data_IF_144283832091
#
_entry.id   IF_144283832091
#
_cell.length_a   1.000
_cell.length_b   1.000
_cell.length_c   1.000
_cell.angle_alpha   90.00
_cell.angle_beta   90.00
_cell.angle_gamma   90.00
#
_symmetry.space_group_name_H-M   'P 1'
#
loop_
_entity.id
_entity.type
_entity.pdbx_description
1 polymer ?
#
# COMPACT_ATOMS: atom_id res chain seq x y z
N UNK A 1 -29.20 40.69 -4.60
CA UNK A 1 -30.03 41.45 -4.79
C UNK A 1 -31.18 40.75 -5.92
N UNK A 2 -32.07 39.56 -5.30
CA UNK A 2 -33.16 39.93 -4.80
C UNK A 2 -34.41 40.09 -6.20
N UNK A 3 -34.91 38.97 -5.95
CA UNK A 3 -36.28 38.40 -6.01
C UNK A 3 -37.10 39.09 -6.83
N UNK A 4 -37.91 38.75 -7.79
CA UNK A 4 -39.44 38.98 -7.85
C UNK A 4 -40.02 37.80 -9.21
N UNK A 5 -40.40 36.91 -9.67
CA UNK A 5 -41.00 36.22 -10.61
C UNK A 5 -42.20 35.44 -9.37
N UNK A 6 -43.23 36.00 -8.94
CA UNK A 6 -44.52 35.49 -8.67
C UNK A 6 -45.35 35.29 -9.96
N UNK A 7 -44.89 33.62 -10.13
CA UNK A 7 -45.95 32.77 -11.03
C UNK A 7 -47.56 32.64 -10.56
N UNK A 8 -47.92 32.50 -11.57
CA UNK A 8 -49.68 32.59 -11.12
C UNK A 8 -49.96 31.64 -11.18
N UNK A 9 -51.40 31.41 -10.05
CA UNK A 9 -52.40 30.71 -10.05
C UNK A 9 -51.95 29.02 -9.25
N UNK A 10 -51.65 29.07 -7.66
CA UNK A 10 -51.87 27.62 -7.37
C UNK A 10 -53.08 27.35 -6.69
N UNK A 11 -54.31 26.82 -7.39
CA UNK A 11 -55.16 26.01 -6.65
C UNK A 11 -55.19 25.37 -5.72
N UNK A 12 -55.38 25.65 -4.07
CA UNK A 12 -55.62 25.15 -3.19
C UNK A 12 -56.52 23.77 -3.23
N UNK A 13 -56.31 22.55 -4.38
CA UNK A 13 -57.57 21.57 -4.19
C UNK A 13 -56.64 20.42 -3.07
N UNK A 14 -57.37 20.64 -2.15
CA UNK A 14 -57.39 19.15 -1.20
C UNK A 14 -56.19 18.30 -0.93
N UNK A 15 -55.84 18.99 0.04
CA UNK A 15 -54.41 18.26 1.06
C UNK A 15 -55.30 16.83 1.95
N UNK A 16 -54.90 15.28 0.56
CA UNK A 16 -55.18 14.13 1.50
C UNK A 16 -54.14 14.43 2.90
N UNK A 17 -54.75 14.08 4.05
CA UNK A 17 -54.27 13.98 5.25
C UNK A 17 -53.31 12.47 5.18
N UNK A 18 -51.41 12.89 4.79
CA UNK A 18 -50.80 11.82 5.28
C UNK A 18 -50.94 11.51 6.73
N UNK A 19 -50.53 10.28 6.64
CA UNK A 19 -50.66 9.15 7.74
C UNK A 19 -49.59 8.94 8.55
N UNK A 20 -48.06 9.14 7.64
CA UNK A 20 -47.13 8.48 8.12
C UNK A 20 -46.15 9.83 7.76
N UNK A 21 -45.22 9.94 8.83
CA UNK A 21 -44.21 11.16 9.33
C UNK A 21 -42.68 10.39 8.77
N UNK A 22 -42.90 9.86 7.89
CA UNK A 22 -41.63 9.33 7.59
C UNK A 22 -41.01 9.52 6.02
N UNK A 23 -39.61 10.09 6.29
CA UNK A 23 -39.06 10.47 4.92
C UNK A 23 -38.10 9.61 4.36
N UNK A 24 -38.04 8.23 3.67
CA UNK A 24 -36.55 8.20 3.28
C UNK A 24 -36.24 8.85 2.26
N UNK A 25 -34.68 9.52 2.82
CA UNK A 25 -33.97 9.74 2.19
C UNK A 25 -32.65 8.99 1.95
N UNK A 26 -33.02 8.51 0.19
CA UNK A 26 -31.60 7.78 0.11
C UNK A 26 -30.61 8.77 -0.26
N UNK A 27 -29.45 8.64 0.88
CA UNK A 27 -28.19 10.17 1.04
C UNK A 27 -26.86 9.12 0.24
N UNK A 28 -26.74 9.65 -0.78
CA UNK A 28 -25.63 8.44 -1.79
C UNK A 28 -24.36 9.22 -0.84
N UNK A 29 -23.87 8.22 -0.23
CA UNK A 29 -22.48 8.05 0.31
C UNK A 29 -20.97 8.68 -0.43
N UNK A 30 -20.88 9.30 -0.60
CA UNK A 30 -19.48 9.71 -1.48
C UNK A 30 -18.15 9.20 -1.36
N UNK A 31 -18.43 8.37 -1.86
CA UNK A 31 -17.47 6.58 -2.02
C UNK A 31 -18.04 5.70 -2.36
N UNK A 32 -18.74 5.50 -3.51
CA UNK A 32 -19.36 4.43 -4.19
C UNK A 32 -18.37 3.18 -4.08
N UNK A 33 -18.93 1.57 -4.39
CA UNK A 33 -18.30 0.56 -4.37
C UNK A 33 -16.92 0.87 -5.57
N UNK A 34 -15.73 0.52 -4.70
CA UNK A 34 -14.52 1.06 -5.24
C UNK A 34 -14.21 -0.62 -6.56
N UNK A 35 -13.90 0.44 -7.26
CA UNK A 35 -13.57 -0.55 -8.76
C UNK A 35 -12.41 -0.74 -8.59
N UNK A 36 -11.73 -2.46 -8.19
CA UNK A 36 -10.06 -2.92 -8.01
C UNK A 36 -10.81 -4.67 -6.84
N UNK A 37 -10.91 -5.15 -8.17
CA UNK A 37 -10.66 -6.33 -7.38
C UNK A 37 -9.77 -6.83 -6.27
N UNK A 38 -9.97 -8.11 -5.25
CA UNK A 38 -8.83 -8.38 -4.75
C UNK A 38 -8.35 -9.89 -5.31
N UNK A 39 -8.62 -9.79 -6.87
CA UNK A 39 -8.14 -11.60 -7.10
C UNK A 39 -6.73 -11.92 -7.78
N UNK A 40 -6.04 -10.94 -7.53
CA UNK A 40 -4.71 -10.74 -7.85
C UNK A 40 -3.97 -11.39 -6.34
N UNK A 41 -4.28 -10.76 -5.55
CA UNK A 41 -3.63 -10.71 -4.04
C UNK A 41 -2.97 -12.12 -3.82
N UNK A 42 -1.46 -12.02 -2.76
CA UNK A 42 -0.93 -13.22 -3.16
C UNK A 42 -0.56 -13.62 -4.64
N UNK A 43 -0.71 -14.07 -5.61
CA UNK A 43 -0.90 -14.80 -7.14
C UNK A 43 1.07 -14.76 -7.18
N UNK A 44 2.11 -13.47 -7.04
CA UNK A 44 2.47 -14.14 -7.01
C UNK A 44 3.92 -14.48 -5.88
N UNK A 45 3.40 -14.66 -4.84
CA UNK A 45 3.95 -15.47 -3.72
C UNK A 45 3.44 -17.14 -3.65
N UNK A 46 2.07 -17.29 -4.06
CA UNK A 46 1.87 -18.52 -4.35
C UNK A 46 2.69 -19.21 -5.82
N UNK A 47 3.20 -18.25 -7.01
CA UNK A 47 3.80 -18.73 -8.04
C UNK A 47 5.58 -19.28 -7.94
N UNK A 48 5.87 -18.60 -6.97
CA UNK A 48 7.54 -18.72 -6.58
C UNK A 48 7.65 -20.04 -5.96
N UNK A 49 8.64 -21.07 -6.51
CA UNK A 49 8.84 -22.22 -5.71
C UNK A 49 9.19 -21.24 -4.20
N UNK A 50 8.70 -22.22 -3.21
CA UNK A 50 9.03 -22.11 -1.75
C UNK A 50 10.62 -22.74 -1.82
N UNK A 51 11.21 -22.25 -1.60
CA UNK A 51 13.25 -22.43 -1.40
C UNK A 51 13.08 -22.58 0.34
N UNK A 52 13.40 -23.85 0.31
CA UNK A 52 13.88 -24.05 2.12
C UNK A 52 15.54 -22.93 2.59
N UNK A 53 15.21 -22.91 3.53
CA UNK A 53 16.12 -22.32 4.14
C UNK A 53 17.66 -23.18 4.14
N UNK A 54 18.78 -22.89 3.87
CA UNK A 54 20.05 -23.83 3.99
C UNK A 54 20.77 -23.20 5.09
N UNK A 55 21.19 -24.23 6.01
CA UNK A 55 21.94 -24.13 7.54
C UNK A 55 23.33 -23.72 7.05
N UNK A 56 23.23 -22.28 7.45
CA UNK A 56 24.56 -22.09 7.53
C UNK A 56 24.93 -21.82 8.52
N UNK A 57 26.22 -21.86 8.79
CA UNK A 57 27.20 -21.33 10.06
C UNK A 57 26.79 -20.32 10.65
N UNK A 58 26.40 -20.28 12.34
CA UNK A 58 26.22 -19.01 13.13
C UNK A 58 26.74 -18.01 12.66
N UNK A 59 26.51 -16.77 12.58
CA UNK A 59 27.77 -15.61 11.82
C UNK A 59 28.11 -14.85 13.33
N UNK A 60 28.77 -15.03 13.84
CA UNK A 60 29.93 -14.32 14.87
C UNK A 60 28.93 -12.84 14.56
N UNK A 61 28.63 -12.22 16.17
CA UNK A 61 27.99 -10.97 16.44
C UNK A 61 28.89 -9.95 17.12
N UNK A 62 29.15 -8.88 17.23
CA UNK A 62 29.59 -7.85 18.24
C UNK A 62 31.30 -7.76 18.16
N UNK A 63 32.18 -7.44 18.69
CA UNK A 63 32.99 -7.17 19.07
C UNK A 63 33.78 -8.35 17.53
N UNK A 64 33.82 -9.35 17.76
CA UNK A 64 34.34 -10.87 17.04
C UNK A 64 33.81 -10.47 15.61
N UNK A 65 32.70 -9.79 15.26
CA UNK A 65 32.09 -9.63 13.72
C UNK A 65 33.30 -8.27 13.22
N UNK A 66 33.34 -7.54 14.00
CA UNK A 66 34.08 -6.36 13.69
C UNK A 66 35.19 -6.50 13.42
N UNK A 67 36.45 -7.47 14.04
CA UNK A 67 37.46 -7.67 13.71
C UNK A 67 37.65 -8.77 13.05
N UNK A 68 36.81 -9.34 12.25
CA UNK A 68 36.83 -10.26 11.00
C UNK A 68 36.55 -9.48 9.85
N UNK A 69 35.94 -7.94 9.95
CA UNK A 69 35.14 -7.16 9.00
C UNK A 69 36.29 -6.26 8.93
N UNK A 70 37.19 -5.76 9.66
CA UNK A 70 38.78 -5.10 9.78
C UNK A 70 39.51 -5.61 9.03
N UNK A 71 40.02 -6.83 9.30
CA UNK A 71 41.05 -7.60 8.67
C UNK A 71 40.19 -8.10 6.87
N UNK A 72 39.54 -8.20 6.67
CA UNK A 72 38.81 -8.57 5.36
C UNK A 72 38.53 -6.97 4.61
N UNK A 73 38.81 -6.01 5.19
CA UNK A 73 38.75 -4.50 4.69
C UNK A 73 40.14 -4.03 4.62
N UNK A 74 41.06 -4.06 5.23
CA UNK A 74 42.36 -3.37 5.25
C UNK A 74 43.33 -3.86 5.53
N UNK A 75 43.32 -5.55 6.30
CA UNK A 75 44.73 -6.14 6.47
C UNK A 75 44.79 -7.09 5.01
N UNK A 76 43.72 -7.79 4.97
CA UNK A 76 43.55 -9.10 3.70
C UNK A 76 43.83 -8.18 2.38
N UNK A 77 43.17 -6.97 2.38
CA UNK A 77 43.35 -6.45 0.87
C UNK A 77 44.16 -5.84 0.58
N UNK A 78 45.05 -6.63 -0.51
CA UNK A 78 45.78 -5.67 -1.01
C UNK A 78 45.74 -5.15 -2.49
N UNK A 79 45.69 -3.88 -2.41
CA UNK A 79 45.29 -3.00 -3.44
C UNK A 79 46.14 -3.27 -4.86
N UNK A 80 45.38 -4.61 -5.55
CA UNK A 80 45.81 -4.86 -7.19
C UNK A 80 45.42 -3.39 -7.88
N UNK A 81 46.55 -3.95 -8.86
CA UNK A 81 46.18 -2.72 -10.04
C UNK A 81 45.25 -3.13 -10.64
N UNK A 82 44.17 -2.04 -11.46
CA UNK A 82 43.03 -2.06 -11.32
C UNK A 82 41.51 -1.96 -10.71
N UNK A 83 40.32 -1.62 -11.38
CA UNK A 83 38.87 -1.09 -10.52
C UNK A 83 38.65 -2.10 -9.60
N UNK A 84 38.88 -1.20 -8.66
CA UNK A 84 38.34 -2.31 -7.32
C UNK A 84 37.04 -3.37 -7.21
N UNK A 85 37.32 -4.52 -6.59
CA UNK A 85 35.66 -5.26 -7.01
C UNK A 85 34.80 -4.95 -5.65
N UNK A 86 33.65 -5.04 -6.03
CA UNK A 86 32.59 -4.82 -4.63
C UNK A 86 32.59 -6.30 -3.70
N UNK A 87 32.32 -6.10 -2.38
CA UNK A 87 32.26 -7.21 -1.67
C UNK A 87 31.22 -8.15 -1.92
N UNK A 88 30.55 -8.08 -2.41
CA UNK A 88 29.65 -8.85 -3.34
C UNK A 88 28.96 -8.81 -4.80
N UNK A 89 30.37 -8.68 -5.21
CA UNK A 89 30.53 -9.21 -6.91
C UNK A 89 30.33 -10.37 -7.45
N UNK A 90 29.63 -10.91 -8.05
CA UNK A 90 29.40 -12.18 -8.80
C UNK A 90 29.76 -12.66 -10.29
N UNK A 91 30.62 -11.36 -10.56
CA UNK A 91 31.45 -11.64 -11.71
C UNK A 91 32.23 -12.94 -11.33
#
# INVERSE_FOLDING_TARGET
MERKSRFPGIEIRNIPKISSTELDLTVPLLGGKVHGSLARAGKVKGQTPKVEKQQNKKKKTGRAKRRIQYNRRFVNVVQTFGRRRGPNSNS
#
